data_IF_742095655602
#
_entry.id   IF_742095655602
#
_cell.length_a   1.000
_cell.length_b   1.000
_cell.length_c   1.000
_cell.angle_alpha   90.00
_cell.angle_beta   90.00
_cell.angle_gamma   90.00
#
_symmetry.space_group_name_H-M   'P 1'
#
loop_
_entity.id
_entity.type
_entity.pdbx_description
1 polymer ?
#
# COMPACT_ATOMS: atom_id res chain seq x y z
N UNK A 1 5.79 2.43 -11.47
CA UNK A 1 5.93 4.50 -11.73
C UNK A 1 7.09 4.41 -11.41
N UNK A 2 7.55 4.94 -12.29
CA UNK A 2 9.35 5.65 -12.02
C UNK A 2 8.79 7.56 -12.12
N UNK A 3 8.44 8.63 -11.38
CA UNK A 3 8.17 9.68 -11.17
C UNK A 3 9.43 10.18 -10.63
N UNK A 4 10.32 11.08 -11.05
CA UNK A 4 11.14 11.91 -11.39
C UNK A 4 10.85 13.43 -11.62
N UNK A 5 10.83 14.45 -10.48
CA UNK A 5 10.60 15.83 -10.63
C UNK A 5 11.14 16.63 -11.73
N UNK A 6 10.95 18.04 -12.43
CA UNK A 6 11.96 18.32 -12.91
C UNK A 6 12.61 19.44 -12.15
N UNK A 7 13.49 19.41 -11.98
CA UNK A 7 14.29 20.56 -10.56
C UNK A 7 14.39 22.41 -11.17
N UNK A 8 13.38 22.14 -12.57
CA UNK A 8 13.38 23.51 -12.74
C UNK A 8 11.81 24.90 -12.47
N UNK A 9 11.00 24.17 -11.78
CA UNK A 9 10.13 24.65 -12.04
C UNK A 9 9.89 25.49 -10.11
N UNK A 10 10.64 26.52 -9.96
CA UNK A 10 10.98 27.42 -9.31
C UNK A 10 9.58 28.27 -8.53
N UNK A 11 8.55 27.06 -8.05
CA UNK A 11 7.40 27.65 -7.79
C UNK A 11 6.69 26.50 -6.96
N UNK A 12 5.51 27.07 -6.16
CA UNK A 12 5.51 26.35 -4.49
C UNK A 12 4.25 25.55 -5.54
N UNK A 13 3.78 25.18 -6.49
CA UNK A 13 3.18 24.04 -7.13
C UNK A 13 3.83 22.93 -7.38
N UNK A 14 4.01 22.23 -6.65
CA UNK A 14 4.67 20.97 -6.47
C UNK A 14 3.71 19.79 -7.44
N UNK A 15 4.04 18.73 -8.16
CA UNK A 15 3.03 18.05 -8.79
C UNK A 15 2.22 17.44 -8.10
N UNK A 16 0.84 17.09 -7.71
CA UNK A 16 0.25 16.36 -6.91
C UNK A 16 0.11 14.32 -7.30
N UNK A 17 0.85 14.02 -6.43
CA UNK A 17 0.37 12.57 -7.22
C UNK A 17 -1.11 11.51 -6.66
N UNK A 18 -1.53 11.04 -7.55
CA UNK A 18 -2.54 9.74 -6.90
C UNK A 18 -2.56 8.98 -7.62
N UNK A 19 -2.44 7.82 -6.89
CA UNK A 19 -2.23 6.42 -7.26
C UNK A 19 -3.43 5.71 -6.49
N UNK A 20 -4.69 5.25 -7.36
CA UNK A 20 -5.87 5.07 -7.01
C UNK A 20 -6.26 3.76 -7.83
N UNK A 21 -7.12 2.68 -6.90
CA UNK A 21 -7.39 1.70 -7.41
C UNK A 21 -6.56 0.44 -8.55
N UNK A 22 -5.42 0.78 -8.50
CA UNK A 22 -4.01 -0.25 -8.81
C UNK A 22 -3.78 -1.88 -8.42
N UNK A 23 -3.85 -2.54 -9.32
CA UNK A 23 -2.46 -3.72 -8.45
C UNK A 23 -1.31 -3.60 -9.24
N UNK A 24 -0.29 -3.64 -8.21
CA UNK A 24 1.19 -3.51 -8.49
C UNK A 24 1.79 -5.24 -8.06
N UNK A 25 1.72 -6.10 -9.25
CA UNK A 25 2.12 -7.05 -8.26
C UNK A 25 3.13 -8.17 -9.46
N UNK A 26 4.28 -8.43 -8.30
CA UNK A 26 5.30 -9.20 -9.13
C UNK A 26 6.33 -8.54 -9.76
N UNK A 27 6.57 -7.35 -9.32
CA UNK A 27 7.14 -6.15 -9.74
C UNK A 27 8.78 -6.39 -9.04
N UNK A 28 9.91 -6.29 -9.77
CA UNK A 28 11.04 -6.41 -9.10
C UNK A 28 11.88 -5.03 -9.78
N UNK A 29 12.45 -4.44 -8.51
CA UNK A 29 13.59 -3.40 -9.14
C UNK A 29 14.66 -3.78 -8.38
N UNK A 30 15.74 -3.21 -9.59
CA UNK A 30 17.26 -3.19 -8.34
C UNK A 30 17.46 -2.75 -7.08
N UNK A 31 16.90 -1.76 -6.71
CA UNK A 31 17.37 -0.84 -5.69
C UNK A 31 15.99 -0.64 -5.18
N UNK A 32 14.89 0.54 -5.46
CA UNK A 32 14.62 0.83 -4.69
C UNK A 32 12.97 0.60 -5.51
N UNK A 33 11.68 0.92 -4.76
CA UNK A 33 10.32 0.89 -5.16
C UNK A 33 10.01 -0.35 -5.78
N UNK A 34 10.17 -1.49 -5.36
CA UNK A 34 9.97 -3.12 -6.32
C UNK A 34 8.71 -2.71 -7.28
N UNK A 35 7.24 -1.83 -6.25
CA UNK A 35 6.30 -1.89 -6.95
C UNK A 35 6.16 -0.53 -7.34
N UNK A 36 6.63 0.54 -7.11
CA UNK A 36 6.78 2.06 -7.00
C UNK A 36 7.74 2.81 -6.57
N UNK A 37 8.13 3.47 -7.20
CA UNK A 37 8.96 4.83 -6.36
C UNK A 37 9.05 5.87 -6.87
N UNK A 38 8.52 7.07 -6.22
CA UNK A 38 8.39 8.56 -6.53
C UNK A 38 9.29 9.68 -5.73
N UNK A 39 9.69 10.46 -5.75
CA UNK A 39 10.33 11.39 -5.24
C UNK A 39 9.17 12.81 -6.02
N UNK A 40 8.55 12.90 -4.76
CA UNK A 40 7.05 13.88 -5.20
C UNK A 40 7.38 14.94 -3.54
N UNK A 41 7.47 16.63 -3.91
CA UNK A 41 7.39 17.45 -3.19
C UNK A 41 5.73 17.75 -3.13
N UNK A 42 5.05 17.72 -3.66
CA UNK A 42 3.37 17.77 -3.45
C UNK A 42 2.80 16.77 -2.95
N UNK A 43 1.62 16.81 -2.64
CA UNK A 43 0.66 16.11 -1.81
C UNK A 43 0.57 14.83 -2.85
N UNK A 44 0.72 13.63 -1.99
CA UNK A 44 0.73 12.29 -2.67
C UNK A 44 -0.92 11.36 -2.08
N UNK A 45 -1.45 11.32 -2.49
CA UNK A 45 -2.74 9.88 -2.21
C UNK A 45 -2.16 8.55 -2.89
N UNK A 46 -2.24 8.17 -1.96
CA UNK A 46 -2.27 6.44 -2.21
C UNK A 46 -3.64 5.71 -1.82
N UNK A 47 -4.30 5.56 -2.95
CA UNK A 47 -6.04 4.67 -2.43
C UNK A 47 -6.11 4.13 -2.99
N UNK A 48 -6.85 2.37 -2.09
CA UNK A 48 -7.34 1.53 -2.20
C UNK A 48 -6.47 0.96 -3.59
N UNK A 49 -5.06 0.46 -3.58
CA UNK A 49 -4.49 -0.18 -4.42
C UNK A 49 -4.35 -1.71 -3.71
N UNK A 50 -3.45 -2.64 -4.20
CA UNK A 50 -3.12 -3.76 -4.08
C UNK A 50 -1.12 -3.71 -4.41
N UNK A 51 -0.57 -3.95 -3.54
CA UNK A 51 1.05 -3.90 -3.53
C UNK A 51 0.59 -5.29 -3.36
N UNK A 52 1.01 -6.42 -3.96
CA UNK A 52 1.42 -7.81 -3.53
C UNK A 52 2.70 -8.21 -4.64
N UNK A 53 3.66 -8.97 -3.56
CA UNK A 53 4.81 -9.43 -4.23
C UNK A 53 6.38 -9.25 -4.87
N UNK A 54 5.97 -7.58 -4.64
CA UNK A 54 6.97 -6.77 -5.25
C UNK A 54 8.39 -6.88 -4.26
N UNK A 55 9.45 -6.35 -5.60
CA UNK A 55 10.50 -6.89 -4.74
C UNK A 55 11.93 -5.85 -4.94
N UNK A 56 12.56 -5.66 -3.95
CA UNK A 56 14.02 -5.29 -4.61
C UNK A 56 15.40 -6.46 -4.41
N UNK A 57 16.10 -6.65 -5.15
CA UNK A 57 17.16 -7.55 -5.01
C UNK A 57 18.57 -7.11 -4.86
N UNK A 58 18.56 -5.42 -4.80
CA UNK A 58 19.95 -5.57 -4.25
C UNK A 58 20.54 -5.91 -2.60
N UNK A 59 21.19 -6.56 -2.18
CA UNK A 59 21.61 -7.19 -1.15
C UNK A 59 21.81 -6.43 0.09
N UNK A 60 22.38 -4.82 -1.08
CA UNK A 60 23.25 -3.69 0.09
C UNK A 60 22.20 -2.73 0.08
N UNK A 61 21.30 -2.58 -0.52
CA UNK A 61 20.72 -1.03 -0.66
C UNK A 61 19.22 -1.27 -1.05
N UNK A 62 18.55 -2.79 -1.28
CA UNK A 62 17.54 -2.68 -1.80
C UNK A 62 16.41 -2.27 -0.79
N UNK A 63 15.57 -1.10 -1.19
CA UNK A 63 14.47 -0.39 0.12
C UNK A 63 13.16 -0.27 -0.85
N UNK A 64 12.45 -0.35 0.06
CA UNK A 64 10.71 -0.92 -0.36
C UNK A 64 10.07 -1.19 -1.45
N UNK A 65 10.10 -2.93 -0.86
CA UNK A 65 9.77 -3.60 -1.68
C UNK A 65 8.43 -3.42 -2.52
N UNK A 66 7.14 -2.60 -1.73
CA UNK A 66 5.92 -2.43 -2.43
C UNK A 66 6.07 -0.63 -2.66
N UNK A 67 6.01 0.01 -1.91
CA UNK A 67 6.38 1.85 -2.24
C UNK A 67 7.40 2.21 -1.20
N UNK A 68 8.14 3.29 -2.18
CA UNK A 68 9.19 4.38 -1.71
C UNK A 68 8.49 5.38 -1.72
N UNK A 69 8.14 6.15 -0.78
CA UNK A 69 8.02 7.70 -0.49
C UNK A 69 9.03 8.47 -0.61
N UNK A 70 9.32 9.66 -1.23
CA UNK A 70 10.53 10.52 -1.44
C UNK A 70 9.49 11.86 -1.55
N UNK A 71 9.86 12.95 -0.74
CA UNK A 71 9.91 14.39 -0.58
C UNK A 71 10.72 15.57 0.34
N UNK A 72 10.67 16.66 0.21
CA UNK A 72 11.69 17.31 0.92
C UNK A 72 11.69 17.49 2.18
N UNK A 73 11.75 18.13 3.18
CA UNK A 73 11.54 18.39 4.03
C UNK A 73 10.26 19.80 4.48
N UNK A 74 9.27 19.41 4.94
CA UNK A 74 8.46 20.87 4.77
C UNK A 74 7.13 20.56 3.65
N UNK A 75 7.18 18.88 2.78
CA UNK A 75 5.69 18.99 1.73
C UNK A 75 4.58 18.46 2.12
N UNK A 76 3.62 18.51 1.78
CA UNK A 76 2.08 18.40 2.59
C UNK A 76 2.62 16.72 2.66
N UNK A 77 1.46 16.86 4.23
CA UNK A 77 1.80 15.12 4.81
C UNK A 77 0.84 14.13 3.44
N UNK A 78 1.82 12.99 3.01
CA UNK A 78 1.33 11.42 2.30
C UNK A 78 0.16 11.27 2.61
N UNK A 79 -0.94 10.90 1.97
CA UNK A 79 -2.13 10.29 2.54
C UNK A 79 -1.83 8.62 1.89
N UNK A 80 -1.77 7.85 2.72
CA UNK A 80 -2.12 6.49 2.36
C UNK A 80 -3.11 6.04 3.24
N UNK A 81 -4.62 5.36 2.24
CA UNK A 81 -5.55 5.00 3.08
C UNK A 81 -6.13 3.91 1.96
N UNK A 82 -6.55 3.10 2.96
CA UNK A 82 -7.57 1.66 2.68
C UNK A 82 -6.32 1.47 1.30
N UNK A 83 -5.07 0.33 1.49
CA UNK A 83 -4.42 -0.09 0.75
C UNK A 83 -4.27 -1.48 1.22
N UNK A 84 -3.65 -2.68 0.82
CA UNK A 84 -3.78 -3.90 1.16
C UNK A 84 -1.78 -4.09 0.09
N UNK A 85 -0.96 -4.24 1.29
CA UNK A 85 0.61 -4.14 1.27
C UNK A 85 0.79 -5.46 1.72
N UNK A 86 1.01 -7.13 0.37
CA UNK A 86 1.09 -7.97 0.85
C UNK A 86 2.07 -8.25 0.26
N UNK A 87 2.93 -9.36 1.05
CA UNK A 87 3.91 -9.92 1.00
C UNK A 87 5.19 -9.72 -0.11
N UNK A 88 4.82 -8.45 0.00
CA UNK A 88 6.22 -7.28 -0.72
C UNK A 88 7.43 -7.17 0.56
N UNK A 89 8.75 -7.65 -0.48
CA UNK A 89 10.16 -7.71 0.13
C UNK A 89 11.11 -7.01 -0.27
N UNK A 90 11.83 -6.48 0.54
CA UNK A 90 13.18 -5.39 0.46
C UNK A 90 14.29 -5.86 1.16
N UNK A 91 15.36 -6.05 0.52
CA UNK A 91 16.76 -6.49 0.94
C UNK A 91 17.11 -6.03 1.91
N UNK A 92 17.37 -4.49 2.15
CA UNK A 92 17.63 -3.92 3.32
C UNK A 92 16.41 -3.49 4.09
N UNK A 93 15.40 -2.81 3.84
CA UNK A 93 14.26 -2.18 4.39
C UNK A 93 13.05 -1.96 3.89
N UNK A 94 11.74 -1.68 4.86
CA UNK A 94 10.60 -1.59 4.61
C UNK A 94 10.13 -2.45 3.36
N UNK A 95 9.85 -3.58 3.73
CA UNK A 95 9.49 -4.16 2.67
C UNK A 95 7.79 -4.21 1.96
N UNK A 96 7.17 -3.35 2.86
CA UNK A 96 6.23 -2.62 2.46
C UNK A 96 6.31 -1.18 1.89
N UNK A 97 6.67 -0.38 2.78
CA UNK A 97 7.17 0.77 2.50
C UNK A 97 8.05 1.53 3.05
N UNK A 98 9.26 2.10 2.14
CA UNK A 98 10.14 2.74 2.50
C UNK A 98 9.92 4.52 2.32
N UNK A 99 10.26 5.40 3.67
CA UNK A 99 10.06 6.80 3.85
C UNK A 99 11.36 7.24 4.60
N UNK A 100 12.17 7.82 3.79
CA UNK A 100 13.12 8.23 4.69
C UNK A 100 12.55 9.56 5.40
N UNK A 101 13.07 10.01 6.57
CA UNK A 101 12.86 11.22 7.53
C UNK A 101 12.33 12.31 7.27
N UNK A 102 12.04 12.66 5.64
CA UNK A 102 11.60 14.29 5.28
C UNK A 102 10.05 14.12 5.03
N UNK A 103 9.50 12.89 4.43
CA UNK A 103 8.16 12.63 4.15
C UNK A 103 7.33 12.37 5.35
N UNK A 104 6.07 13.41 5.49
CA UNK A 104 5.26 13.32 6.49
C UNK A 104 4.31 12.04 6.00
N UNK A 105 4.27 10.86 6.71
CA UNK A 105 3.25 9.51 6.66
C UNK A 105 2.03 9.63 7.19
N UNK A 106 0.90 9.73 6.55
CA UNK A 106 -0.02 9.66 7.20
C UNK A 106 -0.77 8.17 6.91
N UNK A 107 -1.30 6.98 7.74
CA UNK A 107 -1.50 5.57 7.49
C UNK A 107 -2.96 5.85 8.09
N UNK A 108 -4.32 5.32 7.24
CA UNK A 108 -5.42 5.03 7.60
C UNK A 108 -5.88 3.72 6.76
N UNK A 109 -6.47 3.13 7.63
CA UNK A 109 -6.98 1.67 7.25
C UNK A 109 -5.93 0.67 6.12
N UNK A 110 -4.98 0.82 6.36
CA UNK A 110 -4.44 -0.33 5.61
C UNK A 110 -4.07 -1.62 6.11
N UNK A 111 -3.66 -2.52 5.05
CA UNK A 111 -3.39 -3.78 5.73
C UNK A 111 -1.96 -4.14 5.12
N UNK A 112 -1.19 -4.22 6.09
CA UNK A 112 0.25 -4.77 6.48
C UNK A 112 0.53 -6.26 6.59
N UNK A 113 0.66 -7.26 5.61
CA UNK A 113 0.40 -8.15 5.62
C UNK A 113 1.54 -9.10 5.33
N UNK A 114 1.99 -9.29 5.59
CA UNK A 114 3.43 -10.65 5.29
C UNK A 114 4.56 -9.85 4.82
N UNK A 115 4.63 -8.19 4.50
CA UNK A 115 5.46 -7.93 3.89
C UNK A 115 6.95 -8.11 4.66
N UNK A 116 8.73 -8.24 4.30
CA UNK A 116 9.78 -8.36 4.60
C UNK A 116 10.59 -7.98 3.89
N UNK A 117 11.79 -7.26 5.17
CA UNK A 117 13.36 -6.89 4.49
C UNK A 117 13.73 -7.81 5.96
N UNK A 118 15.67 -7.82 5.63
CA UNK A 118 16.50 -8.61 5.96
C UNK A 118 17.33 -7.78 7.04
N UNK A 119 16.99 -6.93 7.26
CA UNK A 119 18.21 -6.00 8.64
C UNK A 119 17.98 -6.19 9.81
N UNK A 120 18.47 -6.51 10.52
CA UNK A 120 18.27 -7.37 11.73
C UNK A 120 17.82 -5.69 12.51
N UNK A 121 18.24 -4.30 12.22
CA UNK A 121 17.67 -2.92 12.79
C UNK A 121 16.58 -2.63 12.13
N UNK A 122 16.14 -3.24 10.78
CA UNK A 122 15.53 -2.31 10.75
C UNK A 122 14.09 -3.21 10.69
N UNK A 123 13.00 -2.57 10.95
CA UNK A 123 11.23 -2.54 10.68
C UNK A 123 10.86 -2.79 9.26
N UNK A 124 10.47 -4.37 9.45
CA UNK A 124 10.19 -5.10 8.05
C UNK A 124 8.99 -5.00 7.49
N UNK A 125 7.98 -4.05 7.83
CA UNK A 125 6.72 -3.93 7.46
C UNK A 125 6.89 -2.15 6.42
N UNK A 126 7.49 -1.12 7.20
CA UNK A 126 8.07 0.01 6.98
C UNK A 126 9.25 0.22 7.96
N UNK A 127 10.29 0.82 7.31
CA UNK A 127 11.61 1.36 7.49
C UNK A 127 11.48 1.95 8.91
N UNK A 128 10.07 2.94 9.38
CA UNK A 128 10.27 3.47 10.33
C UNK A 128 8.38 3.41 10.55
N UNK A 129 7.86 3.55 12.21
CA UNK A 129 6.54 3.80 12.19
C UNK A 129 6.36 5.38 11.44
N UNK A 130 4.96 5.25 11.32
CA UNK A 130 4.09 6.39 10.47
C UNK A 130 4.23 7.69 11.24
N UNK A 131 4.59 8.94 11.31
CA UNK A 131 4.23 10.51 11.60
C UNK A 131 2.86 10.27 12.52
N UNK A 132 1.37 9.88 11.24
CA UNK A 132 0.48 10.72 11.64
C UNK A 132 -0.37 8.88 11.73
N UNK A 133 -0.71 8.57 13.02
CA UNK A 133 -1.74 7.49 13.13
C UNK A 133 -3.86 7.97 12.54
N UNK A 134 -4.04 7.67 11.51
CA UNK A 134 -4.74 7.45 11.09
C UNK A 134 -6.03 6.98 12.18
N UNK A 135 -5.70 5.67 12.12
CA UNK A 135 -6.55 4.47 12.88
C UNK A 135 -7.19 3.36 11.70
N UNK A 136 -7.25 2.54 12.20
CA UNK A 136 -7.72 1.38 11.63
C UNK A 136 -6.86 0.64 10.60
N UNK A 137 -5.60 0.58 10.92
CA UNK A 137 -4.46 -0.49 10.32
C UNK A 137 -4.34 -1.69 10.92
N UNK A 138 -4.01 -2.56 9.62
CA UNK A 138 -3.63 -4.02 10.37
C UNK A 138 -2.36 -4.53 10.24
N UNK A 139 -1.85 -5.16 10.91
CA UNK A 139 0.15 -5.78 10.40
C UNK A 139 -0.20 -7.00 10.88
N UNK A 140 0.05 -7.85 9.93
CA UNK A 140 0.12 -9.39 10.35
C UNK A 140 1.79 -9.77 10.16
N UNK A 141 2.76 -10.97 10.61
CA UNK A 141 2.64 -11.14 11.92
C UNK A 141 2.81 -10.37 12.79
N UNK A 142 2.46 -10.53 13.92
CA UNK A 142 3.40 -9.95 15.35
C UNK A 142 5.14 -9.61 15.30
N UNK A 143 5.03 -10.77 15.86
CA UNK A 143 6.43 -10.87 15.40
C UNK A 143 7.21 -11.88 14.55
N UNK A 144 8.27 -11.67 13.66
CA UNK A 144 8.86 -12.02 12.99
C UNK A 144 10.37 -11.74 12.64
N UNK A 145 10.50 -13.40 12.75
CA UNK A 145 12.59 -13.44 12.51
C UNK A 145 12.97 -12.67 11.46
N UNK A 146 14.15 -12.23 11.26
CA UNK A 146 14.71 -12.30 9.66
C UNK A 146 15.39 -13.30 9.51
N UNK A 147 16.69 -13.65 9.10
CA UNK A 147 17.48 -14.57 8.38
C UNK A 147 19.08 -14.83 9.60
N UNK A 148 18.80 -13.54 9.98
CA UNK A 148 19.70 -13.55 11.65
C UNK A 148 19.06 -14.04 12.53
N UNK A 149 17.73 -13.98 12.92
CA UNK A 149 17.21 -14.44 13.96
C UNK A 149 16.69 -13.60 14.52
N UNK A 150 16.37 -12.05 14.32
CA UNK A 150 16.22 -10.58 15.07
C UNK A 150 14.82 -10.30 14.82
N UNK A 151 14.33 -10.53 16.07
CA UNK A 151 12.44 -10.10 15.95
C UNK A 151 12.15 -8.62 15.65
N UNK A 152 11.42 -9.20 14.60
CA UNK A 152 10.90 -7.66 14.18
C UNK A 152 9.72 -7.20 15.35
N UNK A 153 9.63 -6.05 15.23
CA UNK A 153 8.79 -5.27 16.58
C UNK A 153 8.24 -4.15 16.07
N UNK A 154 8.32 -3.41 15.07
CA UNK A 154 8.35 -2.55 14.42
C UNK A 154 6.38 -2.23 14.24
N UNK A 155 5.87 -1.24 14.85
CA UNK A 155 4.22 -1.47 14.15
C UNK A 155 4.40 0.05 13.48
N UNK A 156 3.89 -0.47 12.38
CA UNK A 156 3.95 0.92 11.41
C UNK A 156 2.69 2.05 11.83
N UNK A 157 1.92 1.69 12.86
CA UNK A 157 1.40 3.15 13.93
C UNK A 157 1.18 2.36 15.25
N UNK A 158 1.15 3.42 16.09
CA UNK A 158 0.99 3.25 17.25
C UNK A 158 -0.47 2.10 17.92
N UNK A 159 -1.57 2.50 17.01
CA UNK A 159 -2.63 2.01 17.54
C UNK A 159 -2.70 0.72 16.67
N UNK A 160 -1.94 0.26 15.98
CA UNK A 160 -2.12 -0.94 15.04
C UNK A 160 -3.00 -2.26 15.56
N UNK A 161 -3.53 -2.71 14.94
CA UNK A 161 -3.99 -3.98 14.88
C UNK A 161 -3.58 -4.87 14.62
N UNK A 162 -2.60 -5.75 15.83
CA UNK A 162 -1.99 -6.95 14.90
C UNK A 162 -2.81 -8.27 15.12
N UNK A 163 -3.26 -8.80 13.87
CA UNK A 163 -4.15 -10.19 13.69
C UNK A 163 -3.78 -10.43 12.50
N UNK A 164 -4.36 -11.74 12.05
CA UNK A 164 -4.04 -12.29 10.22
C UNK A 164 -5.75 -11.34 9.62
N UNK A 165 -5.08 -10.51 8.75
CA UNK A 165 -5.98 -10.11 8.00
C UNK A 165 -7.14 -10.81 7.32
N UNK A 166 -6.82 -12.39 7.35
CA UNK A 166 -7.71 -13.65 6.62
C UNK A 166 -7.47 -13.59 5.12
N UNK A 167 -6.34 -12.75 4.31
CA UNK A 167 -6.50 -12.47 2.70
C UNK A 167 -6.85 -13.91 1.91
N UNK A 168 -7.56 -13.65 1.22
CA UNK A 168 -7.34 -14.19 -0.18
C UNK A 168 -6.08 -14.28 -0.70
N UNK A 169 -5.91 -15.43 -1.73
CA UNK A 169 -4.65 -14.98 -2.91
C UNK A 169 -5.30 -13.69 -3.64
N UNK A 170 -4.53 -13.01 -4.36
CA UNK A 170 -4.90 -12.20 -5.21
C UNK A 170 -5.08 -12.85 -6.57
N UNK A 171 -6.30 -12.50 -6.81
CA UNK A 171 -7.28 -13.46 -7.89
C UNK A 171 -8.16 -12.28 -8.60
N UNK A 172 -9.20 -12.74 -9.68
CA UNK A 172 -10.12 -11.41 -10.43
C UNK A 172 -11.19 -11.41 -9.32
N UNK A 173 -11.83 -10.29 -8.54
CA UNK A 173 -12.51 -10.42 -7.28
C UNK A 173 -13.65 -9.56 -8.20
N UNK A 174 -13.80 -9.30 -9.62
CA UNK A 174 -14.50 -8.57 -10.25
C UNK A 174 -13.86 -7.10 -9.98
N UNK A 175 -13.85 -5.96 -10.76
CA UNK A 175 -13.20 -4.94 -10.92
C UNK A 175 -12.34 -4.67 -12.10
N UNK A 176 -11.44 -3.53 -12.13
CA UNK A 176 -10.52 -3.44 -13.27
C UNK A 176 -9.08 -4.21 -13.45
N UNK A 177 -8.92 -4.92 -12.34
CA UNK A 177 -7.80 -5.43 -11.51
C UNK A 177 -8.28 -6.70 -10.45
N UNK A 178 -6.82 -7.45 -10.59
CA UNK A 178 -6.56 -8.38 -9.49
C UNK A 178 -6.96 -7.86 -8.18
N UNK A 179 -7.37 -8.71 -6.82
CA UNK A 179 -7.38 -7.78 -5.39
C UNK A 179 -7.36 -8.97 -4.61
N UNK A 180 -6.94 -8.87 -3.42
CA UNK A 180 -6.91 -9.72 -2.35
C UNK A 180 -8.31 -9.42 -1.44
N UNK A 181 -9.05 -10.35 -1.66
CA UNK A 181 -10.11 -10.68 -1.11
C UNK A 181 -10.30 -11.06 0.31
N UNK A 182 -11.10 -10.34 1.19
CA UNK A 182 -11.03 -10.89 2.63
C UNK A 182 -11.79 -11.88 2.93
N UNK A 183 -11.83 -13.33 4.01
CA UNK A 183 -12.38 -14.03 4.38
C UNK A 183 -13.06 -13.61 5.29
N UNK A 184 -14.26 -15.09 5.56
CA UNK A 184 -15.13 -14.60 6.47
C UNK A 184 -14.66 -14.54 7.99
N UNK A 185 -15.11 -14.33 8.71
CA UNK A 185 -14.43 -13.52 9.81
C UNK A 185 -12.76 -12.60 9.93
N UNK A 186 -12.17 -12.27 8.68
CA UNK A 186 -11.85 -11.08 9.07
C UNK A 186 -11.82 -10.17 9.57
N UNK A 187 -10.92 -10.11 10.38
CA UNK A 187 -10.83 -8.85 11.32
C UNK A 187 -10.92 -7.26 10.61
N UNK A 188 -10.56 -7.36 9.31
CA UNK A 188 -10.47 -6.11 8.43
C UNK A 188 -12.17 -5.96 8.36
N UNK A 189 -12.84 -6.88 8.38
CA UNK A 189 -14.09 -6.52 8.08
C UNK A 189 -14.84 -5.71 8.59
N UNK A 190 -15.72 -4.32 8.27
CA UNK A 190 -16.58 -3.48 8.87
C UNK A 190 -16.25 -2.63 10.32
N UNK A 191 -14.53 -2.35 10.56
CA UNK A 191 -13.29 -1.92 11.47
C UNK A 191 -12.64 -0.80 11.25
N UNK A 192 -13.28 -0.25 9.62
CA UNK A 192 -12.60 0.61 9.59
C UNK A 192 -12.53 1.91 9.91
N UNK A 193 -11.32 2.83 10.52
CA UNK A 193 -11.54 4.07 10.69
C UNK A 193 -12.22 5.27 9.93
N UNK A 194 -12.83 6.36 10.21
CA UNK A 194 -13.27 7.24 9.54
C UNK A 194 -12.83 7.81 8.54
N UNK A 195 -13.24 8.67 7.48
CA UNK A 195 -12.73 8.80 6.09
C UNK A 195 -12.48 7.74 5.22
N UNK A 196 -12.81 6.90 5.40
CA UNK A 196 -12.51 5.69 3.68
C UNK A 196 -13.08 6.22 2.66
N UNK A 197 -12.97 5.95 1.20
CA UNK A 197 -13.04 6.72 0.01
C UNK A 197 -14.59 5.29 0.07
N UNK A 198 -15.52 6.07 -0.78
CA UNK A 198 -16.69 5.60 -1.35
C UNK A 198 -17.08 4.32 -1.87
N UNK A 199 -15.65 3.97 -2.42
CA UNK A 199 -15.71 2.83 -3.14
C UNK A 199 -13.89 2.03 -2.61
N UNK A 200 -14.66 0.72 -2.92
CA UNK A 200 -12.95 -0.25 -2.79
C UNK A 200 -11.93 -0.28 -4.23
N UNK A 201 -11.19 -0.96 -4.57
CA UNK A 201 -10.36 -0.71 -5.66
C UNK A 201 -11.11 -1.56 -6.83
N UNK A 202 -12.41 -2.36 -6.58
CA UNK A 202 -12.97 -2.32 -8.13
C UNK A 202 -13.84 -1.78 -8.16
N UNK A 203 -14.03 -0.86 -7.72
CA UNK A 203 -14.68 0.40 -7.25
C UNK A 203 -16.71 -0.12 -6.79
N UNK A 204 -16.34 -1.09 -6.53
CA UNK A 204 -17.45 -1.64 -5.27
C UNK A 204 -17.70 -0.64 -4.25
N UNK A 205 -18.98 0.02 -3.85
CA UNK A 205 -19.48 0.78 -2.76
C UNK A 205 -18.94 -0.02 -1.40
N UNK A 206 -18.62 1.10 -0.37
CA UNK A 206 -18.08 0.48 0.90
C UNK A 206 -19.59 0.37 0.99
N UNK A 207 -20.01 -0.43 2.06
CA UNK A 207 -21.15 -1.37 2.55
C UNK A 207 -21.09 -1.42 4.07
N UNK A 208 -22.01 -0.12 4.99
CA UNK A 208 -21.61 -0.02 6.69
C UNK A 208 -20.52 0.46 6.71
N UNK A 209 -19.65 0.20 7.94
CA UNK A 209 -18.23 0.56 8.26
C UNK A 209 -17.71 -0.08 7.33
N UNK A 210 -17.05 0.40 6.72
CA UNK A 210 -16.00 0.32 5.76
C UNK A 210 -14.52 -0.69 6.54
N UNK A 211 -14.26 -1.62 5.14
CA UNK A 211 -13.18 -2.59 5.58
C UNK A 211 -11.82 -1.92 5.85
N UNK A 212 -11.31 -2.52 6.21
CA UNK A 212 -9.85 -2.50 6.28
C UNK A 212 -9.25 -2.98 5.43
N UNK A 213 -8.21 -1.82 4.58
CA UNK A 213 -7.49 -2.19 3.13
C UNK A 213 -8.53 -2.35 1.52
N UNK A 214 -8.19 -2.75 0.42
CA UNK A 214 -8.37 -2.16 -0.51
C UNK A 214 -9.62 -2.98 -1.41
N UNK A 215 -9.96 -3.56 -0.46
CA UNK A 215 -11.30 -4.99 -0.55
C UNK A 215 -12.16 -4.81 0.11
N UNK A 216 -13.81 -4.38 0.11
CA UNK A 216 -14.95 -4.33 0.46
C UNK A 216 -15.49 -6.04 0.45
N UNK A 217 -15.49 -6.71 1.56
CA UNK A 217 -15.96 -8.35 1.79
C UNK A 217 -17.25 -8.21 1.35
N UNK A 218 -18.08 -7.14 1.03
CA UNK A 218 -19.60 -7.15 0.74
C UNK A 218 -20.07 -6.30 -0.47
N UNK A 219 -19.20 -5.49 -0.85
CA UNK A 219 -19.11 -4.96 -1.52
C UNK A 219 -18.98 -5.98 -2.96
N UNK A 220 -20.35 -5.20 -4.11
CA UNK A 220 -20.21 -5.38 -5.40
C UNK A 220 -20.04 -4.42 -6.46
N UNK A 221 -19.00 -4.58 -7.05
CA UNK A 221 -18.79 -3.82 -8.23
C UNK A 221 -19.69 -4.04 -9.00
N UNK A 222 -19.96 -2.15 -9.35
CA UNK A 222 -20.75 -2.12 -10.71
C UNK A 222 -20.12 -2.51 -11.90
N UNK A 223 -20.76 -3.04 -12.96
CA UNK A 223 -20.81 -3.43 -13.73
C UNK A 223 -20.74 -2.44 -15.18
N UNK A 224 -19.00 -1.95 -15.18
CA UNK A 224 -18.73 -1.22 -16.31
C UNK A 224 -18.54 -1.91 -17.79
N UNK A 225 -18.72 -3.09 -18.05
CA UNK A 225 -18.80 -4.05 -18.60
C UNK A 225 -19.54 -3.03 -20.02
N UNK A 226 -19.20 -2.04 -20.55
CA UNK A 226 -19.79 -1.48 -22.02
C UNK A 226 -19.32 -2.47 -22.92
N UNK A 227 -20.00 -3.74 -23.20
CA UNK A 227 -19.24 -4.45 -24.69
C UNK A 227 -19.96 -4.09 -25.92
N UNK A 228 -18.61 -3.20 -25.90
CA UNK A 228 -18.35 -2.35 -27.44
C UNK A 228 -17.97 -3.71 -28.94
N UNK A 229 -19.50 -4.56 -28.46
CA UNK A 229 -19.00 -5.10 -29.81
C UNK A 229 -19.08 -4.15 -31.10
N UNK A 230 -17.86 -4.50 -31.86
CA UNK A 230 -17.75 -4.13 -33.40
C UNK A 230 -19.16 -3.90 -33.82
N UNK A 231 -19.74 -2.83 -34.23
CA UNK A 231 -20.51 -2.29 -35.20
C UNK A 231 -20.07 -3.04 -36.57
N UNK A 232 -20.48 -4.02 -37.08
CA UNK A 232 -21.12 -4.47 -38.50
C UNK A 232 -21.53 -3.47 -39.07
N UNK A 233 -21.36 -2.41 -39.78
CA UNK A 233 -22.32 -1.76 -40.84
C UNK A 233 -21.97 -2.54 -41.75
N UNK A 234 -23.16 -2.73 -42.65
CA UNK A 234 -23.61 -3.61 -43.96
C UNK A 234 -23.63 -2.31 -45.17
#
# INVERSE_FOLDING_TARGET
IYHIEDDFASGFNEDNLELSQNTFSGNEAYRQGGGVWYLVNGLVKVENNTFYNNRTIDGALGMGGALVLGSQSGAPVHEITNNTFAQNYAWFHGGGIQAPGDPTVKLTNNIFYYNESERDWANYQMNRAADIDGGGNIQFPQERFNQSGTPDDGKVTPSVTIADPLLAGLADNGGFNPTMALQVGSPAIDTGAVGCPGADQRNAPRVGNCDIGAFEYNGVPRSSWSVFLPMVVK
#
